data_IF_004890050839
#
_entry.id   IF_004890050839
#
_cell.length_a   1.000
_cell.length_b   1.000
_cell.length_c   1.000
_cell.angle_alpha   90.00
_cell.angle_beta   90.00
_cell.angle_gamma   90.00
#
_symmetry.space_group_name_H-M   'P 1'
#
loop_
_entity.id
_entity.type
_entity.pdbx_description
1 polymer ?
#
# COMPACT_ATOMS: atom_id res chain seq x y z
N UNK A 1 -5.73 -33.17 -23.37
CA UNK A 1 -7.21 -32.72 -22.44
C UNK A 1 -6.96 -31.35 -22.52
N UNK A 2 -8.30 -30.67 -22.81
CA UNK A 2 -8.10 -28.94 -21.98
C UNK A 2 -8.32 -29.10 -20.78
N UNK A 3 -7.83 -28.81 -19.46
CA UNK A 3 -8.05 -28.99 -18.13
C UNK A 3 -8.82 -27.37 -18.11
N UNK A 4 -8.67 -27.30 -16.49
CA UNK A 4 -9.38 -25.98 -16.07
C UNK A 4 -8.25 -25.86 -14.93
N UNK A 5 -8.45 -24.81 -14.78
CA UNK A 5 -7.32 -24.23 -13.32
C UNK A 5 -8.91 -23.60 -12.47
N UNK A 6 -8.82 -23.74 -11.13
CA UNK A 6 -9.20 -22.56 -10.00
C UNK A 6 -9.17 -21.12 -9.93
N UNK A 7 -10.27 -20.72 -10.06
CA UNK A 7 -9.72 -18.90 -10.06
C UNK A 7 -10.17 -18.52 -8.10
N UNK A 8 -9.56 -18.02 -7.89
CA UNK A 8 -9.48 -17.53 -6.03
C UNK A 8 -9.33 -16.54 -6.33
N UNK A 9 -10.68 -15.76 -5.45
CA UNK A 9 -10.46 -13.70 -5.14
C UNK A 9 -10.03 -13.71 -3.93
N UNK A 10 -8.93 -13.38 -3.67
CA UNK A 10 -8.49 -12.33 -2.17
C UNK A 10 -8.37 -10.82 -2.48
N UNK A 11 -8.55 -10.10 -1.46
CA UNK A 11 -9.60 -10.67 -0.63
C UNK A 11 -10.83 -10.83 -0.66
N UNK A 12 -11.88 -11.60 0.09
CA UNK A 12 -13.36 -11.72 -0.72
C UNK A 12 -13.64 -10.43 -0.84
N UNK A 13 -14.75 -10.08 -1.32
CA UNK A 13 -15.99 -8.88 -1.41
C UNK A 13 -17.71 -9.26 -1.67
N UNK A 14 -17.67 -8.56 -0.63
CA UNK A 14 -19.32 -8.69 -0.66
C UNK A 14 -20.12 -7.95 -2.06
N UNK A 15 -20.89 -9.27 -2.40
CA UNK A 15 -21.83 -8.97 -3.92
C UNK A 15 -20.95 -9.42 -5.03
N UNK A 16 -19.33 -9.58 -4.81
CA UNK A 16 -18.69 -9.94 -6.31
C UNK A 16 -18.61 -11.60 -6.29
N UNK A 17 -19.38 -11.62 -7.57
CA UNK A 17 -19.17 -13.06 -8.36
C UNK A 17 -18.00 -13.18 -9.67
N UNK A 18 -17.52 -14.23 -8.52
CA UNK A 18 -15.77 -14.62 -9.62
C UNK A 18 -16.16 -16.33 -10.29
N UNK A 19 -15.49 -16.35 -11.63
CA UNK A 19 -16.27 -17.92 -12.39
C UNK A 19 -14.88 -18.47 -11.48
N UNK A 20 -15.34 -19.80 -11.27
CA UNK A 20 -14.58 -20.79 -10.09
C UNK A 20 -13.64 -21.19 -11.23
N UNK A 21 -13.29 -20.96 -12.31
CA UNK A 21 -11.90 -21.75 -13.22
C UNK A 21 -12.09 -20.83 -14.27
N UNK A 22 -11.25 -21.31 -14.96
CA UNK A 22 -11.00 -20.50 -16.34
C UNK A 22 -9.86 -21.86 -16.78
N UNK A 23 -10.00 -21.60 -18.70
CA UNK A 23 -9.69 -23.35 -19.28
C UNK A 23 -8.54 -22.82 -19.39
N UNK A 24 -7.92 -24.00 -19.64
CA UNK A 24 -6.41 -24.38 -19.15
C UNK A 24 -6.01 -24.81 -21.36
N UNK A 25 -4.60 -23.90 -21.41
CA UNK A 25 -3.93 -24.31 -23.00
C UNK A 25 -2.90 -25.20 -23.10
N UNK A 26 -2.18 -25.61 -23.73
CA UNK A 26 -1.36 -25.89 -24.21
C UNK A 26 -0.20 -24.87 -24.75
N UNK A 27 1.24 -24.77 -24.41
CA UNK A 27 2.30 -24.12 -24.95
C UNK A 27 3.24 -23.64 -23.84
N UNK A 28 3.83 -22.57 -23.99
CA UNK A 28 4.86 -21.83 -23.20
C UNK A 28 4.60 -20.91 -22.59
N UNK A 29 4.43 -20.64 -21.21
CA UNK A 29 3.96 -19.76 -20.25
C UNK A 29 4.20 -17.99 -20.72
N UNK A 30 5.04 -17.75 -21.18
CA UNK A 30 5.74 -16.36 -21.85
C UNK A 30 4.60 -15.35 -21.54
N UNK A 31 3.97 -14.25 -22.02
CA UNK A 31 3.30 -13.15 -21.64
C UNK A 31 1.76 -13.77 -21.39
N UNK A 32 1.89 -14.92 -20.51
CA UNK A 32 0.24 -15.33 -19.85
C UNK A 32 -0.87 -14.15 -19.64
N UNK A 33 -0.48 -12.76 -19.23
CA UNK A 33 -1.16 -11.70 -18.58
C UNK A 33 -1.90 -11.16 -20.22
N UNK A 34 -1.41 -10.89 -21.45
CA UNK A 34 -1.67 -10.78 -22.68
C UNK A 34 -2.95 -11.83 -22.67
N UNK A 35 -3.18 -13.34 -22.54
CA UNK A 35 -3.86 -14.60 -22.61
C UNK A 35 -5.17 -14.16 -22.24
N UNK A 36 -5.10 -13.60 -21.52
CA UNK A 36 -6.17 -13.39 -20.24
C UNK A 36 -6.97 -12.18 -20.48
N UNK A 37 -8.07 -12.04 -21.08
CA UNK A 37 -9.36 -10.64 -20.70
C UNK A 37 -10.24 -10.35 -19.27
N UNK A 38 -9.78 -9.63 -18.72
CA UNK A 38 -10.53 -9.16 -18.06
C UNK A 38 -11.01 -8.15 -17.69
N UNK A 39 -12.94 -8.25 -17.38
CA UNK A 39 -13.33 -7.01 -17.06
C UNK A 39 -14.24 -7.04 -15.84
N UNK A 40 -14.38 -5.85 -15.13
CA UNK A 40 -15.61 -6.26 -14.00
C UNK A 40 -16.90 -5.54 -14.29
N UNK A 41 -18.15 -6.41 -13.91
CA UNK A 41 -19.27 -5.50 -14.41
C UNK A 41 -19.94 -4.97 -13.44
N UNK A 42 -20.48 -3.87 -13.07
CA UNK A 42 -21.57 -3.74 -12.21
C UNK A 42 -23.05 -3.64 -12.78
N UNK A 43 -23.67 -4.76 -12.26
CA UNK A 43 -24.93 -5.48 -12.24
C UNK A 43 -25.80 -4.52 -11.83
N UNK A 44 -27.30 -4.56 -12.31
CA UNK A 44 -28.32 -3.84 -11.66
C UNK A 44 -28.57 -3.81 -10.62
N UNK A 45 -28.35 -4.74 -9.94
CA UNK A 45 -29.09 -5.52 -8.71
C UNK A 45 -27.83 -4.49 -7.71
N UNK A 46 -26.56 -4.00 -7.72
CA UNK A 46 -25.52 -3.52 -7.39
C UNK A 46 -24.08 -4.71 -7.18
N UNK A 47 -24.90 -5.89 -7.72
CA UNK A 47 -23.31 -6.82 -7.69
C UNK A 47 -22.41 -6.78 -8.50
N UNK A 48 -21.43 -7.22 -8.40
CA UNK A 48 -20.30 -7.03 -9.52
C UNK A 48 -20.07 -8.53 -9.86
N UNK A 49 -19.83 -8.73 -11.33
CA UNK A 49 -19.33 -9.68 -11.96
C UNK A 49 -17.82 -9.75 -12.41
N UNK A 50 -17.34 -10.08 -12.56
CA UNK A 50 -15.87 -10.54 -12.61
C UNK A 50 -16.15 -11.55 -14.01
N UNK A 51 -15.61 -11.35 -14.99
CA UNK A 51 -15.77 -11.70 -16.77
C UNK A 51 -14.03 -11.88 -17.13
N UNK A 52 -14.00 -13.35 -17.21
CA UNK A 52 -12.45 -13.81 -17.66
C UNK A 52 -12.59 -14.40 -19.28
N UNK A 53 -11.61 -14.26 -19.85
CA UNK A 53 -11.59 -14.71 -21.28
C UNK A 53 -10.54 -14.94 -21.58
N UNK A 54 -10.53 -16.17 -22.62
CA UNK A 54 -9.20 -16.87 -22.86
C UNK A 54 -8.90 -17.76 -21.82
N UNK A 55 -7.37 -18.06 -21.70
CA UNK A 55 -7.06 -19.48 -21.15
C UNK A 55 -5.91 -19.11 -20.67
N UNK A 56 -5.07 -19.90 -19.76
CA UNK A 56 -3.84 -19.91 -18.91
C UNK A 56 -3.13 -21.12 -19.52
N UNK A 57 -1.87 -21.10 -20.01
CA UNK A 57 -1.32 -21.76 -20.29
C UNK A 57 -0.79 -22.47 -19.14
N UNK A 58 -0.99 -23.87 -19.52
CA UNK A 58 -0.91 -25.10 -18.22
C UNK A 58 1.01 -25.25 -17.49
N UNK A 59 2.02 -24.85 -18.50
CA UNK A 59 3.23 -24.77 -18.24
C UNK A 59 3.37 -23.54 -17.51
N UNK A 60 2.58 -22.63 -17.19
CA UNK A 60 2.60 -21.09 -15.93
C UNK A 60 2.47 -21.86 -14.94
N UNK A 61 1.63 -22.89 -14.39
CA UNK A 61 1.63 -22.42 -12.83
C UNK A 61 0.86 -21.68 -12.12
N UNK A 62 0.30 -21.98 -10.85
CA UNK A 62 -0.35 -20.96 -10.28
C UNK A 62 0.27 -18.83 -10.46
N UNK A 63 -0.41 -18.53 -10.66
CA UNK A 63 -0.36 -17.23 -11.23
C UNK A 63 -1.35 -16.06 -10.41
N UNK A 64 -0.85 -14.99 -9.75
CA UNK A 64 -1.43 -13.97 -9.62
C UNK A 64 -1.84 -12.74 -10.17
N UNK A 65 -3.36 -12.60 -10.54
CA UNK A 65 -3.61 -11.45 -11.38
C UNK A 65 -4.05 -10.26 -10.66
N UNK A 66 -3.29 -9.18 -10.47
CA UNK A 66 -3.99 -8.20 -9.46
C UNK A 66 -4.90 -7.31 -10.36
N UNK A 67 -6.22 -6.85 -9.72
CA UNK A 67 -6.90 -6.00 -10.45
C UNK A 67 -7.09 -4.65 -9.46
N UNK A 68 -7.08 -3.83 -10.22
CA UNK A 68 -7.71 -2.32 -9.50
C UNK A 68 -9.01 -1.47 -10.35
N UNK A 69 -10.31 -1.81 -9.75
CA UNK A 69 -11.71 -1.67 -10.79
C UNK A 69 -12.31 -0.91 -9.96
N UNK A 70 -12.33 -0.63 -8.62
CA UNK A 70 -13.11 -0.35 -8.08
C UNK A 70 -12.70 1.39 -6.86
N UNK A 71 -13.64 2.07 -6.51
CA UNK A 71 -13.34 3.17 -5.80
C UNK A 71 -12.72 2.71 -4.38
N UNK A 72 -11.79 3.37 -3.83
CA UNK A 72 -11.39 2.98 -2.28
C UNK A 72 -12.73 2.95 -1.86
N UNK A 73 -13.63 3.64 -1.61
CA UNK A 73 -14.80 3.43 -0.63
C UNK A 73 -15.67 2.72 -1.05
N UNK A 74 -16.26 2.38 -2.48
CA UNK A 74 -16.32 0.63 -2.22
C UNK A 74 -15.70 -0.57 -2.44
N UNK A 75 -13.94 -0.14 -2.09
CA UNK A 75 -13.49 -1.53 -1.62
C UNK A 75 -14.03 -2.06 -0.30
N UNK A 76 -13.68 -0.92 -0.01
CA UNK A 76 -13.53 -0.60 1.58
C UNK A 76 -14.93 -1.63 2.14
N UNK A 77 -16.46 -1.00 1.65
CA UNK A 77 -17.45 -0.96 1.76
C UNK A 77 -17.59 -2.54 1.88
N UNK A 78 -17.56 -3.37 0.42
CA UNK A 78 -17.70 -4.98 0.23
C UNK A 78 -16.76 -5.55 1.44
N UNK A 79 -15.47 -5.07 1.10
CA UNK A 79 -14.42 -5.84 2.12
C UNK A 79 -15.12 -5.86 3.67
N UNK A 80 -15.27 -4.66 3.75
CA UNK A 80 -16.17 -4.89 5.21
C UNK A 80 -17.08 -5.37 5.56
N UNK A 81 -18.19 -5.01 4.90
CA UNK A 81 -19.52 -6.32 4.78
C UNK A 81 -19.67 -7.44 4.68
N UNK A 82 -18.55 -7.82 3.88
CA UNK A 82 -17.94 -9.42 3.99
C UNK A 82 -18.00 -10.27 5.05
N UNK A 83 -16.94 -9.39 5.93
CA UNK A 83 -16.25 -9.63 7.22
C UNK A 83 -17.32 -9.95 7.89
N UNK A 84 -18.34 -8.33 7.83
CA UNK A 84 -19.12 -8.47 8.81
C UNK A 84 -20.34 -9.42 8.93
N UNK A 85 -20.99 -9.29 7.38
CA UNK A 85 -21.98 -10.52 7.49
C UNK A 85 -22.10 -11.96 7.54
N UNK A 86 -20.49 -12.13 7.10
CA UNK A 86 -19.98 -14.07 7.40
C UNK A 86 -20.66 -14.32 9.01
N UNK A 87 -20.03 -13.38 9.61
CA UNK A 87 -20.52 -14.15 11.34
C UNK A 87 -22.39 -13.61 11.48
N UNK A 88 -22.86 -13.89 10.47
CA UNK A 88 -24.84 -13.71 10.58
C UNK A 88 -25.26 -12.58 11.14
N UNK A 89 -24.14 -11.06 11.23
CA UNK A 89 -24.46 -9.82 11.17
C UNK A 89 -25.16 -9.11 10.20
N UNK A 90 -25.95 -8.30 9.99
CA UNK A 90 -26.51 -7.10 8.88
C UNK A 90 -25.54 -5.91 8.44
N UNK A 91 -25.36 -5.56 7.76
CA UNK A 91 -25.22 -4.31 6.89
C UNK A 91 -25.72 -3.21 6.20
N UNK A 92 -26.63 -2.25 6.80
CA UNK A 92 -27.10 -1.52 6.46
C UNK A 92 -26.50 0.03 5.73
N UNK A 93 -25.26 0.37 6.26
CA UNK A 93 -24.56 1.29 6.07
C UNK A 93 -23.83 1.35 4.58
N UNK A 94 -23.47 2.82 4.48
CA UNK A 94 -22.32 3.21 3.71
C UNK A 94 -21.26 3.37 4.66
N UNK A 95 -19.85 3.21 3.19
CA UNK A 95 -18.59 3.88 3.18
C UNK A 95 -18.76 5.66 2.74
N UNK A 96 -18.37 6.28 3.90
CA UNK A 96 -18.41 7.50 3.13
C UNK A 96 -16.76 7.59 3.42
N UNK A 97 -16.60 9.46 2.45
CA UNK A 97 -15.38 10.42 2.91
C UNK A 97 -16.16 10.78 4.32
N UNK A 98 -15.44 11.34 5.50
CA UNK A 98 -15.53 12.08 6.66
C UNK A 98 -14.75 12.44 7.34
N UNK A 99 -15.01 12.94 8.45
CA UNK A 99 -14.09 13.30 9.26
C UNK A 99 -14.46 11.89 10.78
N UNK A 100 -13.93 11.89 11.58
CA UNK A 100 -13.84 11.06 13.00
C UNK A 100 -14.83 12.69 13.30
N UNK A 101 -15.96 11.72 14.39
CA UNK A 101 -16.70 12.69 15.10
C UNK A 101 -15.75 13.28 16.51
N UNK A 102 -15.79 14.39 16.86
CA UNK A 102 -15.45 14.22 18.34
C UNK A 102 -16.33 13.51 18.79
N UNK A 103 -15.39 12.67 20.28
CA UNK A 103 -15.46 11.99 21.37
C UNK A 103 -16.07 10.72 20.34
N UNK A 104 -15.84 10.19 19.35
CA UNK A 104 -15.53 8.78 19.25
C UNK A 104 -14.74 7.67 20.05
N UNK A 105 -15.47 6.86 19.79
CA UNK A 105 -14.83 5.73 20.70
C UNK A 105 -14.18 4.84 19.42
N UNK A 106 -13.10 4.69 20.74
CA UNK A 106 -12.45 3.60 19.76
C UNK A 106 -12.57 2.16 19.67
N UNK A 107 -12.84 1.61 18.61
CA UNK A 107 -13.57 0.28 19.06
C UNK A 107 -12.82 -0.97 18.33
N UNK A 108 -11.86 -0.86 18.10
CA UNK A 108 -10.82 -1.75 17.41
C UNK A 108 -9.03 -1.00 17.31
N UNK A 109 -8.17 -1.55 17.70
CA UNK A 109 -6.75 -1.09 17.04
C UNK A 109 -5.91 -2.37 16.52
N UNK A 110 -5.24 -2.46 15.66
CA UNK A 110 -4.14 -2.97 15.14
C UNK A 110 -2.85 -2.40 14.96
N UNK A 111 -2.27 -2.79 15.27
CA UNK A 111 -0.28 -2.28 15.25
C UNK A 111 0.18 -3.23 13.64
N UNK A 112 0.79 -2.27 12.78
CA UNK A 112 1.36 -2.79 11.72
C UNK A 112 2.53 -3.53 12.52
N UNK A 113 3.27 -4.29 11.56
CA UNK A 113 5.23 -4.78 12.06
C UNK A 113 5.89 -3.59 11.47
N UNK A 114 6.63 -3.82 12.79
CA UNK A 114 7.83 -2.75 13.11
C UNK A 114 8.34 -2.04 12.17
N UNK A 115 8.88 -0.74 11.62
CA UNK A 115 8.90 -0.15 10.56
C UNK A 115 9.99 -0.32 10.11
N UNK A 116 11.45 -1.01 10.35
CA UNK A 116 12.73 -1.86 9.44
C UNK A 116 11.98 -3.16 9.03
N UNK A 117 11.05 -3.89 9.40
CA UNK A 117 10.52 -5.15 8.73
C UNK A 117 10.14 -5.07 7.83
N UNK A 118 8.59 -3.93 7.86
CA UNK A 118 8.44 -2.94 6.51
C UNK A 118 9.28 -2.65 5.61
N UNK A 119 10.04 -1.83 5.95
CA UNK A 119 11.43 -1.36 4.34
C UNK A 119 11.83 -2.37 4.56
N UNK A 120 12.22 -2.67 4.95
CA UNK A 120 12.64 -4.15 4.35
C UNK A 120 12.12 -4.85 3.17
N UNK A 121 10.99 -5.27 3.22
CA UNK A 121 9.60 -5.78 2.68
C UNK A 121 9.66 -4.82 1.50
N UNK A 122 9.34 -3.32 1.82
CA UNK A 122 9.41 -2.74 0.32
C UNK A 122 10.37 -2.55 -0.49
N UNK A 123 11.95 -2.16 0.37
CA UNK A 123 12.86 -2.96 -0.77
C UNK A 123 12.86 -4.01 -1.31
N UNK A 124 12.52 -5.43 -0.71
CA UNK A 124 12.55 -6.61 -1.05
C UNK A 124 11.94 -6.57 -2.44
N UNK A 125 10.37 -5.69 -2.16
CA UNK A 125 9.27 -6.76 -2.95
C UNK A 125 8.85 -4.90 -4.02
N UNK A 126 9.92 -3.85 -4.25
CA UNK A 126 9.64 -2.85 -5.01
C UNK A 126 8.56 -1.94 -4.93
N UNK A 127 7.79 -2.48 -3.06
CA UNK A 127 6.56 -1.81 -3.41
C UNK A 127 6.65 0.02 -3.49
N UNK A 128 6.36 0.53 -4.11
CA UNK A 128 6.32 2.03 -4.41
C UNK A 128 5.64 2.49 -3.84
N UNK A 129 4.10 2.37 -3.67
CA UNK A 129 3.04 2.52 -2.85
C UNK A 129 3.01 3.09 -1.56
N UNK A 130 3.87 2.10 -0.87
CA UNK A 130 4.41 2.01 0.50
C UNK A 130 5.19 3.11 1.06
N UNK A 131 6.75 2.76 -0.32
CA UNK A 131 7.66 3.54 -0.37
C UNK A 131 7.30 5.04 0.12
N UNK A 132 6.40 4.97 -1.01
CA UNK A 132 5.86 6.56 -1.05
C UNK A 132 5.23 7.40 0.22
N UNK A 133 4.45 6.20 1.11
CA UNK A 133 3.27 6.96 1.87
C UNK A 133 4.59 6.95 3.36
N UNK A 134 5.82 6.39 3.40
CA UNK A 134 6.61 6.64 4.17
C UNK A 134 7.61 7.87 3.96
N UNK A 135 8.06 8.04 2.83
CA UNK A 135 8.54 9.28 2.31
C UNK A 135 7.80 10.77 2.96
N UNK A 136 6.24 10.40 2.62
CA UNK A 136 5.19 11.19 3.25
C UNK A 136 4.74 11.36 4.36
N UNK A 137 5.27 10.12 4.95
CA UNK A 137 5.17 10.20 6.54
C UNK A 137 6.14 11.35 7.40
N UNK A 138 7.89 11.22 6.73
CA UNK A 138 8.36 11.85 7.07
C UNK A 138 8.08 13.63 7.22
N UNK A 139 7.17 14.23 6.21
CA UNK A 139 6.71 15.21 6.57
C UNK A 139 6.03 15.96 7.72
N UNK A 140 5.31 14.74 8.50
CA UNK A 140 4.85 14.96 9.89
C UNK A 140 5.54 15.54 10.31
N UNK A 141 7.25 15.33 10.53
CA UNK A 141 8.30 15.32 11.51
C UNK A 141 8.62 16.43 11.31
N UNK A 142 8.29 17.51 10.40
CA UNK A 142 8.96 19.30 10.13
C UNK A 142 8.24 19.91 11.19
N UNK A 143 7.47 19.73 11.68
CA UNK A 143 7.06 20.49 12.81
C UNK A 143 6.55 19.56 14.06
N UNK A 144 7.31 18.48 14.65
CA UNK A 144 6.98 17.93 15.30
C UNK A 144 7.50 19.05 16.14
N UNK A 145 6.91 19.13 17.30
CA UNK A 145 7.79 19.55 18.83
C UNK A 145 9.07 18.94 19.02
N UNK A 146 9.77 19.45 19.19
CA UNK A 146 11.49 18.78 19.88
C UNK A 146 11.21 17.56 21.28
N UNK A 147 11.17 17.03 21.23
CA UNK A 147 10.99 15.66 21.94
C UNK A 147 11.93 16.02 23.52
N UNK A 148 12.55 17.01 23.38
CA UNK A 148 14.10 16.86 24.53
C UNK A 148 13.15 18.00 25.44
N UNK A 149 11.39 18.38 25.85
CA UNK A 149 10.87 18.69 26.99
C UNK A 149 9.68 18.13 27.19
N UNK A 150 9.56 16.70 26.63
CA UNK A 150 8.82 15.79 27.34
C UNK A 150 9.33 14.45 27.94
N UNK A 151 9.49 14.54 29.02
CA UNK A 151 10.38 13.62 30.13
C UNK A 151 9.23 12.62 30.43
N UNK A 152 9.18 11.69 29.49
CA UNK A 152 8.67 10.68 29.92
C UNK A 152 8.72 9.30 28.96
N UNK A 153 9.91 8.79 28.78
CA UNK A 153 10.00 7.61 28.32
C UNK A 153 9.64 6.60 29.02
N UNK A 154 8.72 5.71 28.73
CA UNK A 154 7.80 4.95 29.84
C UNK A 154 9.08 3.52 29.71
N UNK A 155 9.45 3.43 29.70
CA UNK A 155 10.66 1.68 29.98
C UNK A 155 9.71 0.72 28.97
N UNK A 156 9.04 0.70 27.81
CA UNK A 156 8.09 -0.39 27.00
C UNK A 156 8.59 -0.10 25.65
N UNK A 157 8.89 0.38 25.01
CA UNK A 157 9.44 0.72 23.41
C UNK A 157 7.99 0.78 23.01
N UNK A 158 6.94 1.41 23.41
CA UNK A 158 6.01 2.04 22.94
C UNK A 158 5.96 3.33 22.29
N UNK A 159 6.00 2.97 21.05
CA UNK A 159 5.57 4.98 19.97
C UNK A 159 4.25 5.42 20.65
N UNK A 160 4.46 6.37 21.51
CA UNK A 160 3.30 7.47 21.40
C UNK A 160 2.20 7.56 20.26
N UNK A 161 1.09 7.08 20.34
CA UNK A 161 0.17 7.84 19.11
C UNK A 161 0.27 8.01 18.46
N UNK A 162 0.53 8.26 17.21
CA UNK A 162 1.26 8.98 16.82
C UNK A 162 -0.08 10.18 15.92
N UNK A 163 -0.04 11.96 16.86
CA UNK A 163 -1.02 12.32 16.81
C UNK A 163 -1.36 12.37 15.03
N UNK A 164 -2.35 12.46 14.63
CA UNK A 164 -3.37 12.65 13.69
C UNK A 164 -2.28 13.10 12.44
N UNK A 165 -2.30 12.91 10.96
CA UNK A 165 -1.59 13.49 10.06
C UNK A 165 -1.85 14.79 10.78
N UNK A 166 -1.14 16.02 10.50
CA UNK A 166 -1.59 17.42 10.23
C UNK A 166 -1.98 17.61 8.97
N UNK A 167 -3.80 18.10 8.32
CA UNK A 167 -4.05 18.34 7.51
C UNK A 167 -3.20 19.29 6.70
N UNK A 168 -2.59 18.83 5.99
CA UNK A 168 -1.79 19.39 4.90
C UNK A 168 0.07 18.98 4.37
N UNK A 169 -0.08 18.50 5.31
CA UNK A 169 1.52 17.59 4.86
C UNK A 169 2.04 17.22 3.53
N UNK A 170 2.65 17.75 2.86
CA UNK A 170 3.03 17.30 1.18
C UNK A 170 3.93 16.75 1.11
N UNK A 171 4.48 16.26 -0.21
CA UNK A 171 6.25 16.33 -0.22
C UNK A 171 7.13 17.39 -0.39
N UNK A 172 6.15 18.22 -0.23
CA UNK A 172 7.94 19.56 0.62
C UNK A 172 7.97 19.52 1.54
N UNK A 173 6.96 18.92 2.36
CA UNK A 173 7.29 18.89 3.93
C UNK A 173 8.53 17.87 4.13
N UNK A 174 7.99 16.70 3.44
CA UNK A 174 9.19 15.54 3.16
C UNK A 174 10.28 15.50 2.97
N UNK A 175 10.46 16.45 1.71
CA UNK A 175 11.79 16.64 1.61
C UNK A 175 12.60 17.60 2.30
N UNK A 176 12.37 18.65 3.18
CA UNK A 176 12.47 19.76 3.77
C UNK A 176 12.83 18.82 4.65
N UNK A 177 12.70 17.62 5.46
CA UNK A 177 12.73 16.65 6.33
C UNK A 177 14.34 16.28 6.10
N UNK A 178 13.48 15.70 5.06
CA UNK A 178 15.30 14.94 4.11
C UNK A 178 16.05 15.36 3.92
N UNK A 179 15.55 16.67 3.53
CA UNK A 179 17.43 17.56 3.45
C UNK A 179 17.85 18.03 4.65
N UNK A 180 16.95 18.09 6.00
CA UNK A 180 18.08 18.78 6.60
C UNK A 180 18.76 17.45 7.42
N UNK A 181 18.29 15.80 7.25
CA UNK A 181 18.90 14.55 7.63
C UNK A 181 20.18 14.71 7.10
N UNK A 182 20.24 14.92 5.51
CA UNK A 182 21.29 14.94 4.79
C UNK A 182 22.48 15.23 4.83
N UNK A 183 21.73 16.89 5.42
CA UNK A 183 23.08 17.86 5.39
C UNK A 183 23.26 17.28 6.75
N UNK A 184 22.70 16.89 7.75
CA UNK A 184 23.49 16.40 9.08
C UNK A 184 24.86 14.92 8.67
N UNK A 185 24.11 14.43 7.87
CA UNK A 185 25.46 13.49 7.37
C UNK A 185 26.31 14.28 6.19
N UNK A 186 26.49 15.23 5.75
CA UNK A 186 27.68 15.99 5.53
C UNK A 186 26.98 15.39 3.66
N UNK A 187 25.91 15.49 3.43
CA UNK A 187 25.78 15.41 1.86
C UNK A 187 25.55 16.76 1.49
N UNK A 188 26.24 17.38 0.64
CA UNK A 188 25.81 18.39 -0.11
C UNK A 188 24.72 18.95 -0.40
N UNK A 189 24.05 19.83 -0.28
CA UNK A 189 22.81 20.30 -0.98
C UNK A 189 22.88 20.45 -2.47
N UNK A 190 21.95 19.82 -3.28
CA UNK A 190 21.75 19.90 -4.90
C UNK A 190 22.09 18.45 -5.06
N UNK A 191 22.69 17.55 -4.08
CA UNK A 191 23.32 16.67 -4.57
C UNK A 191 22.61 15.26 -4.59
N UNK A 192 21.16 15.42 -3.57
CA UNK A 192 19.90 14.61 -3.89
C UNK A 192 18.63 15.64 -4.10
N UNK A 193 18.10 14.77 -5.04
CA UNK A 193 16.74 15.35 -5.85
C UNK A 193 15.86 14.18 -5.61
N UNK A 194 14.96 14.82 -4.73
CA UNK A 194 13.69 13.05 -4.48
C UNK A 194 12.64 13.79 -4.86
N UNK A 195 11.78 13.76 -5.53
CA UNK A 195 10.56 13.92 -6.36
C UNK A 195 9.33 13.53 -5.42
N UNK A 196 8.94 12.14 -5.09
CA UNK A 196 7.53 11.76 -4.39
C UNK A 196 7.96 10.72 -3.62
N UNK A 197 9.00 10.44 -3.68
CA UNK A 197 9.50 8.86 -2.81
C UNK A 197 9.68 7.75 -3.28
N UNK A 198 8.45 7.65 -4.42
CA UNK A 198 8.10 6.25 -4.98
C UNK A 198 9.11 5.44 -5.53
N UNK A 199 10.17 6.09 -5.86
CA UNK A 199 10.97 5.38 -6.71
C UNK A 199 10.97 5.19 -7.92
N UNK A 200 9.79 6.03 -8.49
CA UNK A 200 9.17 5.61 -10.17
C UNK A 200 9.63 6.80 -10.98
N UNK A 201 9.80 8.04 -10.43
CA UNK A 201 10.20 9.25 -10.76
C UNK A 201 10.98 9.47 -12.17
N UNK A 202 10.56 10.12 -12.82
CA UNK A 202 12.13 10.37 -13.83
C UNK A 202 12.88 11.41 -14.10
N UNK A 203 12.31 12.34 -12.64
CA UNK A 203 12.89 13.49 -12.14
C UNK A 203 14.21 13.69 -10.75
N UNK A 204 13.64 12.68 -10.08
CA UNK A 204 14.32 12.07 -9.26
C UNK A 204 15.74 11.83 -9.35
N UNK A 205 17.34 12.53 -9.33
CA UNK A 205 18.26 12.35 -9.15
C UNK A 205 19.44 12.28 -7.86
N UNK A 206 20.11 11.10 -8.19
CA UNK A 206 20.86 11.33 -6.74
C UNK A 206 22.49 11.37 -7.43
N UNK A 207 24.14 12.07 -6.75
CA UNK A 207 24.99 11.64 -7.38
C UNK A 207 26.04 10.31 -6.79
N UNK A 208 26.52 9.80 -7.52
CA UNK A 208 27.41 8.71 -6.66
C UNK A 208 28.17 8.57 -5.43
N UNK A 209 28.59 9.93 -5.63
CA UNK A 209 29.17 10.14 -3.90
C UNK A 209 28.48 10.17 -2.98
N UNK A 210 26.69 11.05 -3.20
CA UNK A 210 26.09 10.91 -1.98
C UNK A 210 24.92 9.96 -1.97
N UNK A 211 24.92 9.09 -2.79
CA UNK A 211 24.68 7.71 -2.74
C UNK A 211 25.81 6.77 -1.45
N UNK A 212 27.21 6.87 -1.84
CA UNK A 212 27.94 6.33 -1.24
C UNK A 212 27.51 6.77 0.53
N UNK A 213 27.58 8.32 0.72
CA UNK A 213 28.07 8.61 2.11
C UNK A 213 25.87 8.04 2.67
N UNK A 214 25.64 8.21 1.91
CA UNK A 214 24.27 7.60 2.02
C UNK A 214 24.18 6.51 2.83
N UNK A 215 24.60 5.40 2.10
CA UNK A 215 24.66 3.91 2.27
C UNK A 215 25.55 3.67 3.63
N UNK A 216 26.59 4.78 3.61
CA UNK A 216 27.68 4.12 4.88
C UNK A 216 27.61 5.03 6.40
N UNK A 217 26.72 6.22 6.16
CA UNK A 217 25.70 6.35 7.08
C UNK A 217 24.68 5.61 7.69
N UNK A 218 23.97 4.66 6.57
CA UNK A 218 22.75 3.42 7.37
C UNK A 218 23.45 2.31 7.63
N UNK A 219 24.99 2.02 7.30
CA UNK A 219 25.95 0.84 7.62
C UNK A 219 25.97 1.03 9.43
N UNK A 220 26.51 2.45 9.74
CA UNK A 220 26.80 3.11 10.84
C UNK A 220 26.20 3.35 11.87
N UNK A 221 24.78 3.10 11.72
CA UNK A 221 23.77 4.22 12.04
C UNK A 221 22.73 2.55 13.35
#
# INVERSE_FOLDING_TARGET
SSGTARIISMPPLSGLEVPSTIRLSRGACGDWKSTIGYRLEHLSDGRLAARFEGSLPLSCGPKTFSVVSLSQNEYLERLFRWYWERDGRTWTGHVAEGRVPEGALKLAERESDALPVVTTLVNKWSNNLIARHIFLTLGTLRNAPDEADSGSRTAGGAFAPMERPRPGVDTDDARAVLAGWLAEKGVPDGAVMIDNGSGLSRTSRVTARAMTQILAAGWLS
#
